data_IF_735191840197
#
_entry.id   IF_735191840197
#
_cell.length_a   1.000
_cell.length_b   1.000
_cell.length_c   1.000
_cell.angle_alpha   90.00
_cell.angle_beta   90.00
_cell.angle_gamma   90.00
#
_symmetry.space_group_name_H-M   'P 1'
#
loop_
_entity.id
_entity.type
_entity.pdbx_description
1 polymer ?
#
# COMPACT_ATOMS: atom_id res chain seq x y z
N UNK A 1 -15.30 -3.70 0.12
CA UNK A 1 -13.70 -3.55 0.99
C UNK A 1 -13.11 -5.03 1.85
N UNK A 2 -11.50 -5.30 1.01
CA UNK A 2 -11.28 -6.48 1.40
C UNK A 2 -10.66 -6.55 2.98
N UNK A 3 -10.62 -7.79 3.64
CA UNK A 3 -10.97 -7.61 5.24
C UNK A 3 -9.16 -9.10 5.33
N UNK A 4 -8.64 -8.48 6.37
CA UNK A 4 -7.05 -9.26 6.38
C UNK A 4 -7.11 -9.51 7.83
N UNK A 5 -6.34 -10.21 8.40
CA UNK A 5 -6.14 -10.75 9.85
C UNK A 5 -5.33 -9.99 10.16
N UNK A 6 -4.92 -9.73 11.67
CA UNK A 6 -3.67 -9.27 12.38
C UNK A 6 -2.55 -10.48 12.07
N UNK A 7 -1.21 -10.41 11.75
CA UNK A 7 -0.29 -10.97 11.10
C UNK A 7 -0.38 -11.55 10.03
N UNK A 8 -1.65 -11.26 8.92
CA UNK A 8 -1.32 -11.77 7.61
C UNK A 8 -0.51 -10.76 7.12
N UNK A 9 0.36 -11.14 6.13
CA UNK A 9 1.26 -10.42 4.95
C UNK A 9 0.25 -9.94 3.71
N UNK A 10 0.23 -8.65 3.38
CA UNK A 10 -0.55 -8.62 2.28
C UNK A 10 0.64 -8.01 1.22
N UNK A 11 0.23 -8.43 -0.02
CA UNK A 11 1.01 -8.17 -1.21
C UNK A 11 0.53 -6.44 -1.68
N UNK A 12 1.11 -5.99 -2.40
CA UNK A 12 1.15 -4.83 -2.88
C UNK A 12 2.07 -4.53 -4.11
N UNK A 13 0.93 -4.30 -5.34
CA UNK A 13 1.30 -4.44 -6.87
C UNK A 13 1.04 -2.94 -7.51
N UNK A 14 1.84 -2.18 -7.90
CA UNK A 14 1.79 -1.03 -8.95
C UNK A 14 2.66 -1.07 -9.86
N UNK A 15 1.55 -1.19 -10.90
CA UNK A 15 2.05 -0.51 -12.38
C UNK A 15 1.87 0.83 -12.41
N UNK A 16 2.60 1.33 -13.37
CA UNK A 16 2.99 2.91 -13.64
C UNK A 16 3.10 3.21 -14.87
N UNK A 17 2.04 4.06 -15.78
CA UNK A 17 2.23 4.12 -16.77
C UNK A 17 1.81 5.95 -17.24
N UNK A 18 2.42 6.18 -18.30
CA UNK A 18 2.25 7.51 -18.77
C UNK A 18 1.05 7.81 -19.29
N UNK A 19 0.45 8.89 -20.08
CA UNK A 19 -0.63 9.38 -20.54
C UNK A 19 -0.75 8.65 -22.08
N UNK A 20 -0.07 7.96 -22.71
CA UNK A 20 -0.35 7.13 -23.85
C UNK A 20 0.11 5.46 -23.28
N UNK A 21 -0.09 5.30 -22.06
CA UNK A 21 -0.21 4.08 -21.77
C UNK A 21 0.94 3.01 -21.74
N UNK A 22 2.36 3.86 -22.54
CA UNK A 22 3.52 3.56 -21.89
C UNK A 22 4.12 3.25 -20.50
N UNK A 23 4.50 1.56 -20.18
CA UNK A 23 4.87 1.67 -18.89
C UNK A 23 6.56 2.65 -18.66
N UNK A 24 6.54 3.46 -17.85
CA UNK A 24 7.21 4.13 -17.19
C UNK A 24 7.98 4.10 -15.61
N UNK A 25 9.29 4.78 -15.14
CA UNK A 25 9.53 4.44 -13.77
C UNK A 25 9.36 5.37 -13.30
N UNK A 26 8.67 5.99 -11.90
CA UNK A 26 8.63 6.84 -11.40
C UNK A 26 10.17 7.08 -10.47
N UNK A 27 10.27 8.52 -10.36
CA UNK A 27 11.46 9.10 -9.63
C UNK A 27 11.73 8.25 -7.97
N UNK A 28 10.53 8.25 -7.29
CA UNK A 28 9.92 7.63 -6.25
C UNK A 28 8.73 6.75 -6.09
N UNK A 29 8.55 5.78 -5.41
CA UNK A 29 7.40 5.24 -4.97
C UNK A 29 7.51 4.27 -3.89
N UNK A 30 6.31 4.11 -3.42
CA UNK A 30 6.03 3.68 -1.77
C UNK A 30 4.99 3.90 -1.83
N UNK A 31 3.81 2.81 -0.61
CA UNK A 31 2.60 2.31 -0.19
C UNK A 31 2.88 2.81 1.51
N UNK A 32 2.05 4.25 1.71
CA UNK A 32 1.78 4.00 3.26
C UNK A 32 0.77 4.21 3.88
N UNK A 33 0.94 3.21 4.65
CA UNK A 33 -0.06 2.32 5.53
C UNK A 33 -0.95 3.46 5.89
N UNK A 34 -2.23 4.39 6.49
CA UNK A 34 -2.85 4.83 7.38
C UNK A 34 -3.76 4.36 8.20
N UNK A 35 -4.33 5.37 9.43
CA UNK A 35 -5.66 4.99 9.36
C UNK A 35 -6.39 5.92 9.06
N UNK A 36 -7.75 6.17 9.80
CA UNK A 36 -8.75 6.80 9.32
C UNK A 36 -8.70 8.25 9.45
N UNK A 37 -7.97 9.10 10.50
CA UNK A 37 -7.66 10.00 10.98
C UNK A 37 -6.32 10.97 10.02
N UNK A 38 -5.84 9.90 8.84
CA UNK A 38 -4.73 10.58 7.86
C UNK A 38 -3.27 9.90 9.13
N UNK A 39 -3.10 9.30 9.87
CA UNK A 39 -2.37 9.11 10.77
C UNK A 39 -1.89 8.14 9.86
N UNK A 40 -0.19 8.42 9.46
CA UNK A 40 1.14 7.06 9.20
C UNK A 40 1.23 6.79 10.10
N UNK A 41 1.21 4.96 9.93
CA UNK A 41 1.33 3.38 10.62
C UNK A 41 2.13 3.33 9.88
N UNK A 42 2.76 3.23 8.78
CA UNK A 42 3.86 2.94 8.34
C UNK A 42 4.44 2.74 6.61
N UNK A 43 5.56 2.88 6.10
CA UNK A 43 5.65 2.94 4.89
C UNK A 43 6.52 1.61 3.99
N UNK A 44 5.97 1.21 3.51
CA UNK A 44 6.08 -0.07 2.30
C UNK A 44 7.08 0.82 1.15
N UNK A 45 8.31 0.49 0.98
CA UNK A 45 9.15 0.59 -0.27
C UNK A 45 8.99 -0.75 -0.91
N UNK A 46 8.30 -0.05 -2.13
CA UNK A 46 8.48 -1.09 -3.28
C UNK A 46 9.72 -1.14 -3.78
N UNK A 47 10.10 -2.36 -4.48
CA UNK A 47 10.84 -3.37 -5.37
C UNK A 47 10.56 -3.22 -6.55
N UNK A 48 11.46 -2.66 -7.37
CA UNK A 48 11.28 -2.49 -8.74
C UNK A 48 11.18 -4.18 -9.49
N UNK A 49 10.32 -4.82 -9.83
CA UNK A 49 10.65 -6.71 -10.64
C UNK A 49 10.46 -6.13 -11.86
N UNK A 50 10.33 -4.82 -13.07
CA UNK A 50 10.64 -4.14 -14.37
C UNK A 50 10.08 -3.28 -14.55
N UNK A 51 10.42 -2.35 -15.52
CA UNK A 51 9.71 -0.86 -16.48
C UNK A 51 8.53 -0.69 -16.11
N UNK A 52 8.54 0.22 -15.03
CA UNK A 52 6.74 0.24 -14.04
C UNK A 52 6.08 -0.35 -13.74
N UNK A 53 6.92 -1.19 -13.43
CA UNK A 53 6.11 -2.18 -12.37
C UNK A 53 6.76 -3.09 -10.98
N UNK A 54 6.21 -2.50 -9.90
CA UNK A 54 6.97 -2.60 -8.89
C UNK A 54 5.61 -3.64 -7.62
N UNK A 55 6.48 -3.96 -6.77
CA UNK A 55 5.79 -4.71 -5.42
C UNK A 55 6.92 -4.60 -4.46
N UNK A 56 5.56 -5.33 -3.43
CA UNK A 56 6.31 -5.25 -1.79
C UNK A 56 5.06 -5.79 -0.98
N UNK A 57 6.20 -6.01 0.12
CA UNK A 57 4.99 -6.73 1.18
C UNK A 57 4.94 -5.87 2.53
N UNK A 58 4.29 -6.25 3.17
CA UNK A 58 3.83 -5.56 4.41
C UNK A 58 2.88 -6.49 5.16
N UNK A 59 3.36 -7.23 6.22
CA UNK A 59 3.11 -8.14 7.53
C UNK A 59 1.75 -6.80 8.47
N UNK A 60 0.81 -7.10 8.63
CA UNK A 60 0.05 -5.88 9.75
C UNK A 60 0.74 -6.57 11.08
N UNK A 61 1.11 -5.51 11.74
CA UNK A 61 1.44 -5.55 13.29
C UNK A 61 0.89 -6.59 13.95
N UNK A 62 1.34 -7.17 15.14
CA UNK A 62 0.25 -7.71 16.07
C UNK A 62 0.19 -6.99 16.87
N UNK A 63 0.64 -5.67 16.97
CA UNK A 63 0.23 -4.59 17.65
C UNK A 63 -0.81 -3.65 17.38
N UNK A 64 -1.12 -3.81 16.12
CA UNK A 64 -2.35 -2.68 15.49
C UNK A 64 -3.49 -3.65 16.42
N UNK A 65 -4.50 -2.24 16.43
CA UNK A 65 -5.92 -2.84 16.86
C UNK A 65 -6.80 -3.32 15.27
N UNK A 66 -8.01 -3.86 15.72
CA UNK A 66 -8.70 -4.18 14.19
C UNK A 66 -9.18 -2.74 14.41
N UNK A 67 -9.04 -2.33 13.17
CA UNK A 67 -9.82 -1.12 12.54
C UNK A 67 -10.15 -1.04 10.58
N UNK A 68 -10.56 0.22 10.19
CA UNK A 68 -10.05 0.19 8.57
C UNK A 68 -8.95 1.27 8.62
N UNK A 69 -7.98 0.79 7.80
CA UNK A 69 -6.66 1.25 7.57
C UNK A 69 -6.47 1.84 5.91
N UNK A 70 -6.22 2.65 5.27
CA UNK A 70 -5.67 3.29 3.77
C UNK A 70 -4.35 2.64 3.37
N UNK A 71 -4.18 1.88 1.93
CA UNK A 71 -2.99 1.87 1.45
C UNK A 71 -3.21 2.96 0.56
N UNK A 72 -2.23 3.86 0.68
CA UNK A 72 -1.81 5.26 -0.16
C UNK A 72 -0.35 4.80 -0.58
N UNK A 73 -0.79 4.52 -2.29
CA UNK A 73 0.20 4.39 -3.22
C UNK A 73 0.83 5.94 -3.83
N UNK A 74 2.14 6.11 -2.97
CA UNK A 74 2.92 7.85 -3.84
C UNK A 74 3.87 7.24 -4.21
N UNK A 75 3.72 8.04 -5.38
CA UNK A 75 4.79 8.37 -6.42
C UNK A 75 4.86 9.36 -7.36
N UNK A 76 6.25 9.19 -8.08
CA UNK A 76 6.75 11.13 -8.60
C UNK A 76 7.06 10.25 -9.67
N UNK A 77 6.12 10.91 -10.99
CA UNK A 77 6.83 10.63 -12.39
C UNK A 77 6.34 11.75 -12.37
N UNK A 78 7.42 12.05 -14.38
CA UNK A 78 7.33 13.04 -15.06
C UNK A 78 7.31 14.59 -14.15
N UNK A 79 7.80 14.61 -12.66
CA UNK A 79 7.71 16.00 -11.89
C UNK A 79 6.44 16.13 -11.43
N UNK A 80 5.54 15.33 -10.99
CA UNK A 80 4.69 15.34 -10.51
C UNK A 80 4.42 14.01 -9.60
N UNK A 81 3.95 14.55 -8.28
CA UNK A 81 3.41 13.00 -7.21
C UNK A 81 1.99 13.50 -7.43
N UNK A 82 1.91 11.69 -7.42
CA UNK A 82 0.22 11.19 -7.70
C UNK A 82 0.21 10.23 -6.63
N UNK A 83 -1.24 10.41 -6.42
CA UNK A 83 -1.16 9.72 -5.15
C UNK A 83 -2.63 8.82 -5.53
N UNK A 84 -2.73 7.33 -4.82
CA UNK A 84 -4.06 6.76 -5.11
C UNK A 84 -4.29 6.12 -3.93
N UNK A 85 -5.18 5.79 -3.41
CA UNK A 85 -6.00 4.84 -2.36
C UNK A 85 -6.67 3.80 -1.97
N UNK A 86 -6.36 2.77 -1.56
CA UNK A 86 -7.53 1.67 -1.53
C UNK A 86 -8.21 1.44 0.02
N UNK A 87 -8.68 1.37 0.57
CA UNK A 87 -9.33 0.89 1.95
C UNK A 87 -9.37 -0.78 2.34
N UNK A 88 -9.00 -1.15 3.38
CA UNK A 88 -8.68 -2.45 4.19
C UNK A 88 -9.10 -2.16 5.13
N UNK A 89 -9.56 -3.15 5.71
CA UNK A 89 -9.91 -3.57 7.43
C UNK A 89 -9.12 -4.93 7.77
N UNK A 90 -8.27 -4.38 9.12
CA UNK A 90 -7.88 -5.45 9.89
C UNK A 90 -8.79 -5.63 10.81
N UNK A 91 -8.57 -7.17 10.88
CA UNK A 91 -9.41 -7.61 12.00
C UNK A 91 -8.70 -8.68 12.90
N UNK A 92 -9.12 -8.18 14.17
CA UNK A 92 -8.66 -9.53 15.25
C UNK A 92 -9.25 -10.81 15.19
N UNK A 93 -8.41 -12.24 14.74
CA UNK A 93 -8.83 -13.62 14.85
C UNK A 93 -9.26 -14.12 16.06
N UNK A 94 -8.80 -13.36 17.16
CA UNK A 94 -8.79 -14.18 18.35
C UNK A 94 -10.07 -13.61 19.05
N UNK A 95 -11.16 -13.62 18.79
CA UNK A 95 -12.70 -12.92 19.38
C UNK A 95 -13.57 -13.92 19.23
N UNK A 96 -13.31 -15.29 18.94
CA UNK A 96 -14.35 -16.36 18.73
C UNK A 96 -13.74 -17.73 19.09
N UNK A 97 -14.00 -17.68 20.91
CA UNK A 97 -13.52 -18.15 22.07
C UNK A 97 -13.89 -17.64 23.44
#
# INVERSE_FOLDING_TARGET
MPKFIIGDTIQFKAEIRDYEGNRIDPTSINVEIRDANDALIDTVTLQKVSTGVYSGEWTIPSTLSAQTLYAKLVYTAGGYTHIDSKSFSVIDYKSQG
#
